data_IF_296353424783
#
_entry.id   IF_296353424783
#
_cell.length_a   1.000
_cell.length_b   1.000
_cell.length_c   1.000
_cell.angle_alpha   90.00
_cell.angle_beta   90.00
_cell.angle_gamma   90.00
#
_symmetry.space_group_name_H-M   'P 1'
#
loop_
_entity.id
_entity.type
_entity.pdbx_description
1 polymer ?
#
# COMPACT_ATOMS: atom_id res chain seq x y z
N UNK A 1 -7.92 12.21 10.86
CA UNK A 1 -7.98 13.07 9.37
C UNK A 1 -7.47 12.29 8.27
N UNK A 2 -8.62 12.34 7.26
CA UNK A 2 -8.47 11.23 6.07
C UNK A 2 -7.66 11.13 5.15
N UNK A 3 -6.23 10.94 5.49
CA UNK A 3 -5.52 11.38 4.31
C UNK A 3 -5.59 11.09 3.07
N UNK A 4 -6.23 10.01 2.98
CA UNK A 4 -6.07 9.17 1.63
C UNK A 4 -7.25 9.79 0.89
N UNK A 5 -8.36 10.33 1.54
CA UNK A 5 -9.30 11.17 0.87
C UNK A 5 -8.50 12.53 0.14
N UNK A 6 -7.55 13.16 1.11
CA UNK A 6 -6.98 13.87 0.46
C UNK A 6 -5.92 14.09 -0.92
N UNK A 7 -5.45 12.45 -0.77
CA UNK A 7 -4.76 12.39 -2.16
C UNK A 7 -5.03 12.10 -2.88
N UNK A 8 -6.99 11.25 -3.33
CA UNK A 8 -7.71 10.95 -4.28
C UNK A 8 -7.53 12.35 -5.16
N UNK A 9 -7.47 13.52 -5.44
CA UNK A 9 -7.20 14.23 -6.42
C UNK A 9 -5.72 14.54 -7.03
N UNK A 10 -4.77 14.16 -6.11
CA UNK A 10 -3.66 14.31 -6.34
C UNK A 10 -3.20 12.86 -7.26
N UNK A 11 -3.56 11.43 -6.95
CA UNK A 11 -3.41 10.74 -7.55
C UNK A 11 -4.25 11.12 -9.40
N UNK A 12 -5.66 11.43 -9.30
CA UNK A 12 -6.31 11.71 -10.32
C UNK A 12 -4.98 12.60 -11.28
N UNK A 13 -4.62 13.45 -11.08
CA UNK A 13 -3.99 14.62 -11.87
C UNK A 13 -2.31 13.64 -12.11
N UNK A 14 -1.69 12.94 -11.37
CA UNK A 14 -0.62 12.27 -11.48
C UNK A 14 -0.63 11.76 -13.23
N UNK A 15 -2.10 10.65 -12.84
CA UNK A 15 -2.38 9.45 -13.75
C UNK A 15 -2.50 10.46 -15.14
N UNK A 16 -3.33 11.62 -15.26
CA UNK A 16 -3.35 12.24 -16.03
C UNK A 16 -2.69 13.09 -16.80
N UNK A 17 -1.32 13.53 -15.71
CA UNK A 17 -0.13 13.68 -16.63
C UNK A 17 1.07 12.85 -17.04
N UNK A 18 0.98 11.32 -16.27
CA UNK A 18 1.41 10.67 -17.09
C UNK A 18 0.67 10.09 -18.57
N UNK A 19 -0.24 10.09 -18.64
CA UNK A 19 -1.29 9.71 -19.54
C UNK A 19 -0.93 10.62 -21.12
N UNK A 20 -0.73 12.23 -20.25
CA UNK A 20 -0.25 13.08 -21.21
C UNK A 20 1.49 13.06 -22.15
N UNK A 21 1.97 12.82 -21.07
CA UNK A 21 3.33 12.37 -21.00
C UNK A 21 3.72 11.03 -21.80
N UNK A 22 2.95 10.23 -21.68
CA UNK A 22 3.32 8.51 -22.59
C UNK A 22 2.62 9.17 -24.18
N UNK A 23 1.91 9.90 -24.18
CA UNK A 23 1.16 10.26 -25.50
C UNK A 23 2.08 11.69 -26.14
N UNK A 24 3.00 12.29 -25.54
CA UNK A 24 3.54 13.27 -26.07
C UNK A 24 4.93 12.47 -26.58
N UNK A 25 5.52 11.44 -25.71
CA UNK A 25 6.69 10.81 -26.28
C UNK A 25 6.37 9.38 -27.04
N UNK A 26 5.23 9.39 -27.15
CA UNK A 26 4.62 7.78 -28.08
C UNK A 26 5.23 6.63 -27.45
N UNK A 27 4.92 6.68 -26.21
CA UNK A 27 4.69 5.73 -24.85
C UNK A 27 3.93 5.79 -24.04
N UNK A 28 2.96 5.97 -24.50
CA UNK A 28 1.26 5.52 -23.48
C UNK A 28 1.72 4.13 -23.52
N UNK A 29 1.33 4.13 -21.98
CA UNK A 29 0.87 2.51 -21.37
C UNK A 29 0.06 2.51 -20.71
N UNK A 30 -0.92 3.30 -20.93
CA UNK A 30 -2.43 3.22 -19.96
C UNK A 30 -3.32 2.25 -21.60
N UNK A 31 -4.14 1.19 -21.10
CA UNK A 31 -5.25 0.45 -22.21
C UNK A 31 -6.49 0.95 -20.74
N UNK A 32 -7.67 1.07 -21.50
CA UNK A 32 -9.09 1.95 -21.16
C UNK A 32 -9.65 0.91 -20.10
N UNK A 33 -9.55 -0.65 -20.74
CA UNK A 33 -10.51 -1.65 -20.06
C UNK A 33 -8.95 -2.08 -18.38
N UNK A 34 -7.80 -2.13 -18.75
CA UNK A 34 -7.23 -2.14 -17.54
C UNK A 34 -7.07 -0.89 -16.65
N UNK A 35 -7.14 0.17 -16.99
CA UNK A 35 -7.39 1.39 -15.95
C UNK A 35 -8.53 0.93 -15.68
N UNK A 36 -10.03 0.78 -15.74
CA UNK A 36 -11.51 0.57 -15.55
C UNK A 36 -11.15 -0.60 -14.29
N UNK A 37 -10.75 -1.45 -14.50
CA UNK A 37 -10.75 -2.82 -13.53
C UNK A 37 -9.84 -2.21 -12.50
N UNK A 38 -8.57 -1.46 -12.49
CA UNK A 38 -7.88 -0.85 -11.80
C UNK A 38 -8.38 -0.18 -10.82
N UNK A 39 -9.20 1.17 -11.39
CA UNK A 39 -10.64 1.51 -10.44
C UNK A 39 -11.59 1.67 -10.16
N UNK A 40 -12.03 0.58 -10.65
CA UNK A 40 -12.80 -0.73 -10.01
C UNK A 40 -12.24 -1.04 -8.28
N UNK A 41 -11.15 -2.44 -8.80
CA UNK A 41 -10.89 -2.95 -7.59
C UNK A 41 -10.54 -1.92 -6.41
N UNK A 42 -9.67 -0.86 -7.07
CA UNK A 42 -9.08 0.29 -5.88
C UNK A 42 -10.32 1.06 -5.40
N UNK A 43 -11.56 1.08 -5.69
CA UNK A 43 -12.96 1.39 -5.62
C UNK A 43 -13.50 0.62 -4.41
N UNK A 44 -13.74 -0.87 -4.35
CA UNK A 44 -14.07 -1.74 -4.33
C UNK A 44 -13.44 -2.20 -2.92
N UNK A 45 -11.82 -2.05 -2.79
CA UNK A 45 -11.00 -2.22 -1.75
C UNK A 45 -11.25 -0.77 -0.66
N UNK A 46 -11.70 0.38 -1.50
CA UNK A 46 -11.52 1.32 -0.17
C UNK A 46 -13.43 0.95 0.50
N UNK A 47 -14.18 0.80 0.06
CA UNK A 47 -15.41 0.45 0.22
C UNK A 47 -15.25 -0.67 1.75
N UNK A 48 -14.46 -1.81 0.91
CA UNK A 48 -13.98 -2.70 2.22
C UNK A 48 -13.55 -2.70 3.32
N UNK A 49 -12.59 -1.46 2.75
CA UNK A 49 -11.74 -1.01 3.87
C UNK A 49 -12.06 0.11 5.07
N UNK A 50 -12.92 0.81 4.73
CA UNK A 50 -14.26 1.27 5.54
C UNK A 50 -15.46 0.35 6.78
N UNK A 51 -15.36 -0.63 6.07
CA UNK A 51 -15.92 -1.67 7.14
C UNK A 51 -14.74 -2.25 7.99
N UNK A 52 -13.89 -2.75 7.48
CA UNK A 52 -12.64 -3.58 8.17
C UNK A 52 -11.82 -2.56 9.65
N UNK A 53 -11.59 -1.74 8.47
CA UNK A 53 -10.28 -0.41 9.60
C UNK A 53 -11.53 0.16 10.52
N UNK A 54 -12.87 0.60 10.23
CA UNK A 54 -13.85 1.24 11.30
C UNK A 54 -14.18 0.03 12.87
N UNK A 55 -14.26 -1.26 11.97
CA UNK A 55 -14.70 -1.92 13.27
C UNK A 55 -14.05 -2.52 13.61
N UNK A 56 -12.42 -2.44 13.18
CA UNK A 56 -11.11 -3.20 13.89
C UNK A 56 -10.48 -2.09 14.92
N UNK A 57 -10.67 -1.05 14.35
CA UNK A 57 -10.59 0.42 15.58
C UNK A 57 -11.41 0.42 16.36
N UNK A 58 -12.37 0.21 16.31
CA UNK A 58 -13.87 0.35 17.68
C UNK A 58 -13.89 -0.43 18.18
N UNK A 59 -12.79 -2.12 18.12
CA UNK A 59 -12.73 -3.16 18.63
C UNK A 59 -11.38 -2.84 19.29
N UNK A 60 -10.51 -2.13 18.53
CA UNK A 60 -9.16 -1.73 19.66
C UNK A 60 -9.35 -0.70 20.54
N UNK A 61 -10.32 0.22 20.70
CA UNK A 61 -10.54 1.50 21.46
C UNK A 61 -11.70 0.52 22.20
N UNK A 62 -12.42 -0.05 22.32
CA UNK A 62 -13.38 -0.85 22.99
C UNK A 62 -12.23 -2.32 24.14
N UNK A 63 -11.60 -2.39 23.65
CA UNK A 63 -10.22 -3.78 24.23
C UNK A 63 -9.58 -2.58 25.32
N UNK A 64 -8.65 -1.44 24.68
CA UNK A 64 -8.16 -0.62 25.51
C UNK A 64 -8.71 -0.17 26.81
N UNK A 65 -10.20 0.30 26.58
CA UNK A 65 -11.07 1.68 27.39
C UNK A 65 -11.68 0.04 28.58
N UNK A 66 -11.77 -1.25 28.26
CA UNK A 66 -12.23 -2.31 29.05
C UNK A 66 -10.75 -2.52 29.97
N UNK A 67 -10.23 -3.46 29.20
CA UNK A 67 -8.89 -3.45 30.03
C UNK A 67 -7.65 -2.42 30.88
N UNK A 68 -7.84 -1.41 30.46
CA UNK A 68 -6.97 -0.24 30.64
C UNK A 68 -5.68 -0.09 29.95
N UNK A 69 -5.53 -0.49 28.85
CA UNK A 69 -4.16 -0.73 28.33
C UNK A 69 -3.66 0.67 28.38
N UNK A 70 -1.93 0.53 29.21
CA UNK A 70 -1.27 1.68 28.80
C UNK A 70 -1.33 1.93 27.50
N UNK A 71 -1.23 3.40 26.93
CA UNK A 71 -1.11 3.53 25.64
C UNK A 71 0.39 4.73 25.56
N UNK A 72 1.12 4.37 24.56
CA UNK A 72 2.12 5.27 24.35
C UNK A 72 2.12 6.60 23.90
N UNK A 73 2.71 7.66 24.43
CA UNK A 73 2.51 8.80 24.43
C UNK A 73 2.57 9.28 23.02
N UNK A 74 1.27 9.82 21.96
CA UNK A 74 1.22 9.99 20.81
C UNK A 74 1.53 11.39 20.46
N UNK A 75 1.94 12.33 21.39
CA UNK A 75 2.20 13.96 21.68
C UNK A 75 3.68 13.67 20.90
N UNK A 76 4.43 11.95 21.05
CA UNK A 76 6.16 12.37 20.99
C UNK A 76 6.32 11.49 19.94
N UNK A 77 7.08 12.05 18.95
CA UNK A 77 7.56 12.05 17.66
C UNK A 77 8.42 10.84 17.76
N UNK A 78 8.92 10.28 19.07
CA UNK A 78 9.73 9.04 18.83
C UNK A 78 8.85 7.73 18.64
N UNK A 79 7.41 7.68 18.92
CA UNK A 79 6.49 7.13 18.82
C UNK A 79 6.09 6.70 17.15
N UNK A 80 6.07 8.33 16.83
CA UNK A 80 5.93 8.34 15.00
C UNK A 80 6.49 7.51 14.28
N UNK A 81 8.18 8.12 14.59
CA UNK A 81 9.33 7.35 14.16
C UNK A 81 9.17 5.73 13.96
N UNK A 82 8.88 5.36 15.74
CA UNK A 82 9.16 3.73 16.11
C UNK A 82 7.93 3.34 15.43
N UNK A 83 6.56 3.13 15.24
CA UNK A 83 5.37 2.92 14.39
C UNK A 83 5.73 2.82 12.35
N UNK A 84 6.56 4.10 12.17
CA UNK A 84 6.77 3.71 10.71
C UNK A 84 7.89 3.15 10.84
N UNK A 85 8.63 3.05 11.03
CA UNK A 85 10.15 1.83 11.04
C UNK A 85 9.11 0.10 10.82
N UNK A 86 9.02 0.01 12.03
CA UNK A 86 7.82 -1.22 12.58
C UNK A 86 6.78 -1.25 11.56
N UNK A 87 5.63 -0.73 10.92
CA UNK A 87 5.13 -0.88 10.23
C UNK A 87 5.70 -1.23 8.76
N UNK A 88 6.34 -0.40 8.72
CA UNK A 88 7.18 -0.63 7.10
C UNK A 88 7.97 -2.41 7.06
N UNK A 89 8.80 -2.91 8.59
CA UNK A 89 8.87 -4.18 8.60
C UNK A 89 8.01 -5.12 8.68
N UNK A 90 6.88 -4.74 9.00
CA UNK A 90 5.49 -5.54 9.24
C UNK A 90 4.71 -5.62 8.21
N UNK A 91 4.87 -4.35 7.21
CA UNK A 91 4.23 -4.29 5.54
C UNK A 91 5.59 -5.34 4.81
N UNK A 92 6.32 -5.66 5.22
CA UNK A 92 7.44 -6.37 3.96
C UNK A 92 7.14 -7.56 4.52
N UNK A 93 7.18 -8.06 5.42
CA UNK A 93 6.73 -9.63 6.04
C UNK A 93 5.13 -9.66 5.38
N UNK A 94 4.28 -8.97 5.40
CA UNK A 94 2.88 -9.00 4.85
C UNK A 94 3.21 -9.64 3.40
N UNK A 95 3.35 -8.49 2.88
CA UNK A 95 3.87 -8.41 1.20
C UNK A 95 4.97 -9.74 0.83
N UNK A 96 5.67 -9.67 1.48
CA UNK A 96 6.54 -11.71 1.05
C UNK A 96 5.83 -12.51 1.40
N UNK A 97 4.91 -12.52 2.52
CA UNK A 97 3.86 -14.02 2.66
C UNK A 97 2.95 -13.79 1.61
N UNK A 98 2.88 -13.08 1.19
CA UNK A 98 1.75 -12.83 -0.34
C UNK A 98 2.14 -13.24 -1.14
N UNK A 99 3.30 -13.14 -1.53
CA UNK A 99 3.87 -14.26 -2.69
C UNK A 99 4.24 -15.36 -2.35
N UNK A 100 4.79 -15.59 -1.05
CA UNK A 100 5.76 -16.89 -0.95
C UNK A 100 4.55 -18.18 -0.47
N UNK A 101 3.26 -17.70 -0.10
CA UNK A 101 2.22 -18.93 0.16
C UNK A 101 0.80 -18.77 -0.41
N UNK A 102 0.71 -19.93 -1.25
CA UNK A 102 -0.09 -20.19 -1.65
C UNK A 102 -1.66 -19.73 -1.05
N UNK A 103 -2.34 -19.62 -0.38
CA UNK A 103 -3.54 -19.28 0.33
C UNK A 103 -3.30 -17.73 0.59
N UNK A 104 -2.01 -17.07 0.83
CA UNK A 104 -2.28 -15.81 0.99
C UNK A 104 -2.11 -14.62 -0.28
N UNK A 105 -1.02 -15.34 -1.31
CA UNK A 105 -0.96 -14.98 -3.10
C UNK A 105 -2.45 -14.75 -3.72
N UNK A 106 -3.57 -16.14 -2.64
CA UNK A 106 -5.27 -15.59 -3.36
C UNK A 106 -5.75 -14.55 -3.29
N UNK A 107 -5.06 -13.53 -1.63
CA UNK A 107 -5.37 -12.11 -1.35
C UNK A 107 -4.66 -11.32 -2.19
N UNK A 108 -3.15 -11.64 -2.81
CA UNK A 108 -2.69 -10.39 -3.46
C UNK A 108 -2.44 -10.58 -4.62
N UNK A 109 -3.08 -11.27 -5.52
CA UNK A 109 -2.38 -11.45 -7.06
C UNK A 109 -3.60 -10.39 -7.54
N UNK A 110 -4.49 -10.35 -7.20
CA UNK A 110 -5.19 -9.40 -8.25
C UNK A 110 -4.35 -7.81 -8.10
N UNK A 111 -3.75 -7.25 -7.15
CA UNK A 111 -2.62 -6.58 -7.41
C UNK A 111 -1.13 -6.35 -8.44
N UNK A 112 -1.50 -7.83 -8.93
CA UNK A 112 -0.28 -8.22 -10.09
C UNK A 112 -0.78 -8.80 -11.12
N UNK A 113 -2.07 -8.63 -11.71
CA UNK A 113 -2.56 -9.10 -13.05
C UNK A 113 -3.16 -8.30 -13.65
N UNK A 114 -2.46 -7.22 -13.73
CA UNK A 114 -2.37 -6.08 -14.12
C UNK A 114 -1.59 -6.35 -15.64
N UNK A 115 -1.74 -5.96 -16.80
CA UNK A 115 -0.91 -6.31 -17.71
C UNK A 115 -0.18 -5.13 -18.27
N UNK A 116 -0.58 -3.87 -18.39
CA UNK A 116 0.24 -2.75 -18.29
C UNK A 116 0.56 -2.09 -16.95
N UNK A 117 2.23 -1.82 -16.63
CA UNK A 117 2.10 -1.01 -15.68
C UNK A 117 2.92 0.57 -15.57
N UNK A 118 1.10 1.29 -15.10
CA UNK A 118 1.29 2.56 -14.87
C UNK A 118 0.69 3.22 -13.25
N UNK A 119 0.49 4.41 -13.63
CA UNK A 119 0.49 5.29 -11.83
C UNK A 119 -1.49 4.24 -11.71
N UNK A 120 -2.54 3.79 -12.47
CA UNK A 120 -3.52 3.47 -12.10
C UNK A 120 -3.43 1.95 -11.60
N UNK A 121 -2.03 0.97 -11.87
CA UNK A 121 -1.73 -0.01 -10.88
C UNK A 121 -1.87 0.24 -9.49
N UNK A 122 -1.47 1.23 -9.08
CA UNK A 122 -1.44 1.36 -7.77
C UNK A 122 -2.99 1.01 -7.23
N UNK A 123 -3.82 1.58 -7.82
CA UNK A 123 -4.93 1.62 -7.62
C UNK A 123 -6.05 0.39 -7.70
N UNK A 124 -4.97 -0.70 -8.42
CA UNK A 124 -5.19 -1.92 -7.98
C UNK A 124 -5.12 -2.66 -7.38
N UNK A 125 -5.85 -2.27 -5.93
CA UNK A 125 -5.51 -3.05 -4.42
C UNK A 125 -6.94 -3.92 -4.28
N UNK A 126 -5.89 -4.97 -3.70
CA UNK A 126 -6.84 -6.54 -3.30
C UNK A 126 -8.51 -5.85 -2.56
N UNK A 127 -9.59 -6.30 -2.82
CA UNK A 127 -10.70 -6.48 -2.34
C UNK A 127 -11.30 -7.64 -1.59
N UNK A 128 -10.40 -8.15 -1.09
CA UNK A 128 -10.49 -9.86 -0.63
C UNK A 128 -9.37 -9.55 0.74
N UNK A 129 -9.22 -8.69 1.84
CA UNK A 129 -8.19 -9.16 2.26
C UNK A 129 -8.25 -9.83 3.87
N UNK A 130 -7.47 -10.89 4.14
CA UNK A 130 -8.19 -11.47 5.10
C UNK A 130 -7.66 -11.97 6.34
N UNK A 131 -6.08 -11.37 6.02
CA UNK A 131 -4.91 -11.58 7.27
C UNK A 131 -4.03 -10.01 7.46
N UNK A 132 -4.19 -9.35 7.01
CA UNK A 132 -4.07 -7.71 7.40
C UNK A 132 -4.07 -7.65 8.95
N UNK A 133 -4.74 -7.95 9.64
CA UNK A 133 -5.33 -7.40 10.88
C UNK A 133 -4.56 -8.27 12.12
N UNK A 134 -3.45 -9.24 11.39
CA UNK A 134 -2.30 -10.19 11.74
C UNK A 134 -1.29 -9.23 12.36
N UNK A 135 -0.92 -8.42 11.28
CA UNK A 135 -0.04 -7.55 11.53
C UNK A 135 -0.35 -6.19 11.78
N UNK A 136 -1.55 -6.01 12.40
CA UNK A 136 -1.74 -4.50 13.50
C UNK A 136 -1.46 -5.37 14.81
N UNK A 137 -1.62 -6.89 14.89
CA UNK A 137 -1.91 -7.24 16.54
C UNK A 137 -0.60 -6.63 16.86
N UNK A 138 0.31 -6.35 16.72
CA UNK A 138 1.65 -6.19 17.45
C UNK A 138 1.53 -4.76 18.35
N UNK A 139 1.46 -4.13 17.06
CA UNK A 139 1.20 -2.95 17.33
C UNK A 139 -0.14 -2.48 18.41
N UNK A 140 -0.82 -3.01 18.49
CA UNK A 140 -2.20 -3.00 19.83
C UNK A 140 -1.98 -3.61 21.37
N UNK A 141 -0.76 -4.58 20.64
CA UNK A 141 0.02 -5.11 22.12
C UNK A 141 0.82 -4.29 22.60
N UNK A 142 1.64 -3.46 21.86
CA UNK A 142 2.30 -2.83 21.84
C UNK A 142 2.01 -1.17 22.72
N UNK A 143 0.76 -0.92 22.66
CA UNK A 143 -0.15 0.21 23.24
C UNK A 143 0.17 1.53 22.19
N UNK A 144 0.27 1.32 20.79
CA UNK A 144 0.02 2.42 19.89
C UNK A 144 -0.90 3.27 19.89
N UNK A 145 -1.11 4.37 19.98
CA UNK A 145 -2.57 4.70 19.89
C UNK A 145 -2.84 4.95 18.71
N UNK A 146 -4.47 4.79 18.21
CA UNK A 146 -5.07 4.04 16.83
C UNK A 146 -4.60 5.17 15.95
N UNK A 147 -5.07 7.11 15.87
CA UNK A 147 -4.39 7.49 15.38
C UNK A 147 -3.05 7.43 14.85
N UNK A 148 -1.88 7.07 15.61
CA UNK A 148 -0.56 7.14 14.73
C UNK A 148 -0.27 5.63 14.24
N UNK A 149 -0.78 4.80 14.58
CA UNK A 149 -0.73 3.52 13.96
C UNK A 149 -1.91 3.97 12.27
N UNK A 150 -3.01 4.38 12.50
CA UNK A 150 -4.30 4.77 11.04
C UNK A 150 -3.13 5.50 10.32
N UNK A 151 -2.57 6.90 10.64
CA UNK A 151 -2.00 7.58 10.17
C UNK A 151 -0.60 7.49 9.24
N UNK A 152 0.03 5.95 9.65
CA UNK A 152 1.25 6.11 9.92
C UNK A 152 0.97 4.47 8.42
N UNK A 153 -0.14 3.91 8.58
CA UNK A 153 -0.53 3.11 7.25
C UNK A 153 -0.91 4.05 6.19
N UNK A 154 -1.97 5.31 6.14
CA UNK A 154 -1.72 5.71 5.16
C UNK A 154 -1.07 6.75 4.49
N UNK A 155 0.12 7.20 5.42
CA UNK A 155 1.15 7.44 4.74
C UNK A 155 1.81 6.36 3.83
N UNK A 156 1.73 5.50 4.64
CA UNK A 156 2.82 4.06 3.74
C UNK A 156 1.94 3.80 2.45
N UNK A 157 0.61 3.65 2.92
CA UNK A 157 -0.22 3.63 1.50
C UNK A 157 -0.37 4.67 0.16
N UNK A 158 0.11 5.69 0.68
CA UNK A 158 -0.37 7.10 -0.33
C UNK A 158 1.67 6.55 -1.06
N UNK A 159 2.44 6.67 -0.03
CA UNK A 159 3.66 6.48 -1.07
C UNK A 159 4.22 5.39 -1.88
N UNK A 160 3.31 3.98 -1.83
CA UNK A 160 2.78 3.10 -2.39
C UNK A 160 2.56 3.27 -3.91
N UNK A 161 1.89 4.57 -4.35
CA UNK A 161 1.42 4.73 -5.03
C UNK A 161 2.03 5.62 -6.61
N UNK A 162 3.23 6.39 -5.87
CA UNK A 162 3.99 6.54 -7.18
C UNK A 162 5.27 5.72 -7.50
N UNK A 163 5.44 4.36 -6.87
CA UNK A 163 6.63 3.27 -7.40
C UNK A 163 5.88 2.91 -8.36
N UNK A 164 4.37 2.62 -9.33
CA UNK A 164 3.74 1.95 -10.14
C UNK A 164 3.97 3.11 -11.35
N UNK A 165 5.49 2.89 -12.09
CA UNK A 165 5.33 3.61 -12.81
C UNK A 165 6.79 3.23 -13.74
N UNK A 166 6.15 2.84 -15.29
CA UNK A 166 7.65 2.40 -16.11
C UNK A 166 8.23 3.89 -16.45
N UNK A 167 8.06 5.06 -16.26
CA UNK A 167 8.46 6.29 -16.84
C UNK A 167 9.75 6.33 -16.13
N UNK A 168 10.05 6.12 -14.76
CA UNK A 168 10.93 6.61 -14.15
C UNK A 168 12.49 5.80 -13.97
N UNK A 169 13.43 5.76 -14.69
CA UNK A 169 14.48 5.09 -14.59
C UNK A 169 14.86 4.59 -13.59
N UNK A 170 16.29 4.27 -13.13
CA UNK A 170 16.75 3.65 -12.34
C UNK A 170 17.47 5.08 -11.45
N UNK A 171 17.05 4.85 -10.19
CA UNK A 171 17.60 5.92 -9.09
C UNK A 171 18.75 5.63 -8.42
N UNK A 172 19.38 5.10 -8.76
CA UNK A 172 20.63 4.26 -8.32
C UNK A 172 20.91 3.98 -6.73
N UNK A 173 22.09 4.99 -5.76
CA UNK A 173 21.50 4.63 -4.52
C UNK A 173 20.41 4.94 -4.05
N UNK A 174 19.17 5.41 -4.34
CA UNK A 174 18.29 6.02 -3.47
C UNK A 174 17.86 4.34 -3.46
N UNK A 175 17.92 3.60 -4.46
CA UNK A 175 16.72 1.87 -4.80
C UNK A 175 17.70 0.98 -3.62
N UNK A 176 18.38 1.56 -2.83
CA UNK A 176 19.06 0.85 -1.62
C UNK A 176 18.13 0.95 -0.60
N UNK A 177 17.54 2.13 -0.02
CA UNK A 177 16.92 2.60 0.79
C UNK A 177 15.40 2.93 0.49
N UNK A 178 15.15 3.20 -0.58
CA UNK A 178 13.59 2.97 -0.62
C UNK A 178 12.97 2.13 -2.00
N UNK A 179 11.71 1.95 -1.87
CA UNK A 179 11.13 1.41 -2.93
C UNK A 179 11.38 2.35 -4.35
N UNK A 180 11.14 1.94 -4.98
CA UNK A 180 11.18 3.29 -6.34
C UNK A 180 10.60 2.67 -7.66
N UNK A 181 10.26 3.33 -8.04
CA UNK A 181 9.50 2.94 -9.64
C UNK A 181 10.27 1.75 -10.31
N UNK A 182 11.60 1.79 -10.38
CA UNK A 182 12.47 0.54 -10.84
C UNK A 182 12.43 -0.70 -10.13
N UNK A 183 12.84 -0.89 -8.53
CA UNK A 183 12.40 -2.05 -8.14
C UNK A 183 11.22 -2.47 -8.08
N UNK A 184 10.16 -1.69 -7.71
CA UNK A 184 8.81 -1.89 -7.59
C UNK A 184 8.24 -3.16 -9.12
N UNK A 185 8.73 -2.10 -10.37
CA UNK A 185 8.43 -2.73 -11.47
C UNK A 185 9.14 -3.87 -11.86
N UNK A 186 10.17 -4.03 -11.41
CA UNK A 186 10.83 -5.26 -11.16
C UNK A 186 10.03 -6.89 -10.83
N UNK A 187 9.37 -5.90 -9.02
CA UNK A 187 8.75 -7.16 -8.23
C UNK A 187 7.20 -6.81 -9.33
N UNK A 188 6.51 -6.48 -9.66
CA UNK A 188 5.93 -6.44 -10.44
C UNK A 188 5.76 -7.51 -11.95
N UNK A 189 7.13 -8.15 -12.07
CA UNK A 189 7.42 -8.47 -13.44
C UNK A 189 7.22 -9.95 -13.31
N UNK A 190 6.78 -10.39 -14.49
CA UNK A 190 6.06 -11.70 -14.73
C UNK A 190 7.27 -12.88 -15.13
N UNK A 191 8.62 -12.48 -15.28
CA UNK A 191 9.61 -13.08 -16.19
C UNK A 191 10.38 -14.08 -15.00
N UNK A 192 10.84 -15.04 -15.35
CA UNK A 192 11.09 -15.83 -14.43
C UNK A 192 12.69 -15.57 -13.58
N UNK A 193 13.55 -14.36 -13.85
CA UNK A 193 14.45 -13.97 -13.25
C UNK A 193 14.48 -12.68 -12.22
N UNK A 194 12.97 -12.56 -12.33
CA UNK A 194 12.56 -11.35 -11.94
C UNK A 194 11.20 -11.27 -10.99
N UNK A 195 10.77 -12.43 -10.86
CA UNK A 195 9.18 -12.76 -10.22
C UNK A 195 9.67 -13.15 -8.52
N UNK A 196 8.84 -12.76 -7.79
CA UNK A 196 9.12 -13.05 -6.45
C UNK A 196 10.57 -12.62 -5.53
N UNK A 197 10.79 -10.94 -6.13
CA UNK A 197 11.55 -10.50 -5.91
C UNK A 197 11.15 -8.81 -5.35
N UNK A 198 12.01 -8.10 -4.47
CA UNK A 198 12.08 -6.90 -4.13
C UNK A 198 10.32 -6.61 -3.02
N UNK A 199 10.18 -7.08 -2.15
CA UNK A 199 8.84 -6.95 -1.64
C UNK A 199 8.83 -6.02 -0.67
N UNK A 200 10.06 -5.27 -0.66
CA UNK A 200 10.04 -3.50 0.31
C UNK A 200 11.19 -3.18 0.17
#
# INVERSE_FOLDING_TARGET
VNLILYAIPFFFLLIFLELGWGFARGRNTYRINDTINSLSMGSLSRLQSLVILGVSGAIYEWIVAYFQLRQLPGDRIWVWIFCFILYDLAYYWKHRLGHEMLILWGSHVAHHQSEDFNLSTALRQTSIDFYSFLFYLPFFVLGFPAEVLFTTVSVNLIYQFWVHTEHVPKLGALEWIFVTPSNHRVHHARNKIYVDHNYG
#
